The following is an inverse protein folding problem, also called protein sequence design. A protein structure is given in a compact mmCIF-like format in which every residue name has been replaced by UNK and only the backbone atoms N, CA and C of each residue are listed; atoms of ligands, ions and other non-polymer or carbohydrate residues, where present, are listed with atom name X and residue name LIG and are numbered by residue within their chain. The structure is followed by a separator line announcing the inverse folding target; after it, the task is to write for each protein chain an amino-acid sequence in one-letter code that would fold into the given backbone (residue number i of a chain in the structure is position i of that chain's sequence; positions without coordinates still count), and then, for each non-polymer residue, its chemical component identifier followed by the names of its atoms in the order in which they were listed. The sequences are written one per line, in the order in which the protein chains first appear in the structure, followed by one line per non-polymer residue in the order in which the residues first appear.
data_IF_324740955114
#
_entry.id   IF_324740955114
#
_cell.length_a   1.000
_cell.length_b   1.000
_cell.length_c   1.000
_cell.angle_alpha   90.00
_cell.angle_beta   90.00
_cell.angle_gamma   90.00
#
_symmetry.space_group_name_H-M   'P 1'
#
loop_
_entity.id
_entity.type
_entity.pdbx_description
1 polymer ?
#
# COMPACT_ATOMS: atom_id res chain seq x y z
N UNK A 1 -7.28 -17.88 -9.71
CA UNK A 1 -6.56 -17.28 -8.67
C UNK A 1 -7.38 -15.91 -8.48
N UNK A 2 -8.03 -15.72 -7.49
CA UNK A 2 -8.69 -14.77 -6.67
C UNK A 2 -7.70 -13.21 -7.06
N UNK A 3 -8.44 -12.23 -7.38
CA UNK A 3 -8.17 -10.75 -7.62
C UNK A 3 -7.36 -10.16 -6.31
N UNK A 4 -6.07 -9.72 -7.05
CA UNK A 4 -4.84 -9.40 -5.36
C UNK A 4 -5.68 -8.12 -4.91
N UNK A 5 -5.50 -8.55 -3.54
CA UNK A 5 -5.81 -7.19 -2.93
C UNK A 5 -4.71 -6.18 -2.39
N UNK A 6 -4.68 -4.63 -3.05
CA UNK A 6 -3.59 -3.75 -3.17
C UNK A 6 -4.13 -2.50 -2.08
N UNK A 7 -3.15 -2.69 -1.21
CA UNK A 7 -3.20 -1.06 -0.30
C UNK A 7 -1.88 -0.36 -0.81
N UNK A 8 -2.64 1.01 -1.49
CA UNK A 8 -1.94 1.97 -1.95
C UNK A 8 -1.68 3.12 -1.14
N UNK A 9 -1.05 3.42 -0.17
CA UNK A 9 -0.41 4.65 0.74
C UNK A 9 0.24 5.59 -0.08
N UNK A 10 1.34 5.01 -1.68
CA UNK A 10 2.08 6.01 -2.26
C UNK A 10 1.23 7.48 -3.28
N UNK A 11 1.33 8.19 -3.05
CA UNK A 11 0.44 9.39 -4.26
C UNK A 11 0.11 8.71 -5.52
N UNK A 12 0.43 7.78 -5.88
CA UNK A 12 0.03 6.91 -7.22
C UNK A 12 -0.78 7.58 -8.07
N UNK A 13 -0.38 8.04 -9.54
CA UNK A 13 -1.28 9.08 -9.95
C UNK A 13 -1.26 8.38 -11.92
N UNK A 14 -2.38 8.79 -12.03
CA UNK A 14 -2.48 8.62 -13.76
C UNK A 14 -2.71 7.29 -14.15
N UNK A 15 -2.68 7.31 -15.45
CA UNK A 15 -2.47 5.73 -16.22
C UNK A 15 -2.22 4.68 -15.47
N UNK A 16 -1.22 4.62 -14.37
CA UNK A 16 -0.27 3.81 -13.49
C UNK A 16 -1.59 2.78 -12.63
N UNK A 17 -2.17 4.33 -12.12
CA UNK A 17 -3.26 3.37 -10.96
C UNK A 17 -4.48 3.13 -12.18
N UNK A 18 -4.83 3.36 -13.10
CA UNK A 18 -5.61 3.08 -13.98
C UNK A 18 -5.75 1.02 -14.21
N UNK A 19 -4.78 1.19 -14.67
CA UNK A 19 -3.76 -0.35 -14.55
C UNK A 19 -4.09 -0.89 -13.64
N UNK A 20 -3.11 -0.29 -12.56
CA UNK A 20 -3.57 -1.33 -11.41
C UNK A 20 -5.07 -1.72 -10.43
N UNK A 21 -6.28 -0.84 -10.85
CA UNK A 21 -7.38 -0.75 -11.03
C UNK A 21 -7.75 -1.98 -12.06
N UNK A 22 -7.49 -2.00 -12.70
CA UNK A 22 -7.73 -3.33 -13.84
C UNK A 22 -7.72 -4.51 -13.61
N UNK A 23 -6.13 -4.82 -12.95
CA UNK A 23 -5.73 -5.89 -12.09
C UNK A 23 -5.87 -6.83 -10.88
N UNK A 24 -6.01 -5.80 -10.51
CA UNK A 24 -6.14 -6.04 -8.23
C UNK A 24 -7.70 -4.85 -7.78
N UNK A 25 -7.72 -5.50 -6.58
CA UNK A 25 -8.83 -4.77 -5.92
C UNK A 25 -7.79 -3.67 -5.08
N UNK A 26 -7.94 -2.41 -5.48
CA UNK A 26 -7.27 -1.46 -5.20
C UNK A 26 -7.91 -0.57 -3.75
N UNK A 27 -7.50 -0.59 -2.36
CA UNK A 27 -6.92 -0.24 -1.64
C UNK A 27 -6.61 1.27 -1.71
N UNK A 28 -6.88 2.46 -1.96
CA UNK A 28 -6.48 3.88 -2.55
C UNK A 28 -6.43 4.78 -1.23
N UNK A 29 -5.48 5.04 -0.62
CA UNK A 29 -5.40 6.12 0.77
C UNK A 29 -4.17 6.64 0.77
N UNK A 30 -3.79 7.63 -0.38
CA UNK A 30 -2.50 8.11 -0.70
C UNK A 30 -2.04 8.98 0.74
N UNK A 31 -1.03 8.92 1.37
CA UNK A 31 -0.03 9.54 2.72
C UNK A 31 -0.91 11.40 2.69
N UNK A 32 -0.18 11.71 1.45
CA UNK A 32 -0.44 13.29 0.90
C UNK A 32 -1.82 13.91 1.39
N UNK A 33 -2.77 12.91 0.95
CA UNK A 33 -4.63 13.20 0.69
C UNK A 33 -4.95 13.81 2.06
N UNK A 34 -4.07 12.71 3.37
CA UNK A 34 -4.86 13.02 4.40
C UNK A 34 -4.32 14.40 5.09
N UNK A 35 -5.61 14.60 5.92
CA UNK A 35 -5.56 16.34 6.46
C UNK A 35 -5.74 15.50 7.88
N UNK A 36 -4.94 15.61 9.10
CA UNK A 36 -3.67 15.96 9.33
C UNK A 36 -2.67 14.85 8.30
N UNK A 37 -1.51 15.11 7.17
CA UNK A 37 -0.56 14.26 6.67
C UNK A 37 -0.29 12.65 7.94
N UNK A 38 -0.85 11.80 7.56
CA UNK A 38 -0.82 10.40 8.46
C UNK A 38 0.30 9.82 7.45
N UNK A 39 1.37 9.55 8.20
CA UNK A 39 2.40 8.69 7.92
C UNK A 39 2.47 7.60 8.85
N UNK A 40 2.21 6.00 8.50
CA UNK A 40 2.61 4.88 9.13
C UNK A 40 4.09 4.39 9.46
N UNK A 41 4.09 4.18 11.05
CA UNK A 41 5.28 3.67 11.26
C UNK A 41 5.01 2.33 11.21
N UNK A 42 6.09 1.18 11.18
CA UNK A 42 6.61 -0.15 10.29
C UNK A 42 5.02 -1.22 11.44
N UNK A 43 4.87 -0.98 12.63
CA UNK A 43 4.24 -1.00 13.62
C UNK A 43 2.54 -1.25 13.12
N UNK A 44 2.53 0.21 12.95
CA UNK A 44 1.08 0.61 12.69
C UNK A 44 0.78 0.38 11.33
N UNK A 45 1.47 0.09 10.23
CA UNK A 45 1.84 -0.06 8.79
C UNK A 45 1.16 -1.38 8.88
N UNK A 46 2.28 -2.47 9.38
CA UNK A 46 1.88 -3.86 9.40
C UNK A 46 0.30 -4.19 9.96
N UNK A 47 0.22 -3.46 10.70
CA UNK A 47 -1.55 -3.59 11.02
C UNK A 47 -2.19 -2.91 10.44
N UNK A 48 -2.56 -1.85 10.00
CA UNK A 48 -3.25 -1.60 8.21
C UNK A 48 -3.28 -2.42 7.26
N UNK A 49 -2.32 -2.89 6.72
CA UNK A 49 -2.20 -4.10 5.94
C UNK A 49 -2.86 -5.30 6.13
N UNK A 50 -2.92 -5.89 7.44
CA UNK A 50 -3.75 -7.21 7.83
C UNK A 50 -5.16 -6.45 8.15
N UNK A 51 -5.31 -5.73 8.57
CA UNK A 51 -6.24 -5.21 8.98
C UNK A 51 -7.64 -4.86 7.08
N UNK A 52 -6.77 -4.38 6.30
CA UNK A 52 -7.14 -4.74 4.63
C UNK A 52 -7.19 -6.06 4.29
N UNK A 53 -6.29 -6.50 4.71
CA UNK A 53 -6.22 -8.09 3.87
C UNK A 53 -5.21 -7.65 2.75
N UNK A 54 -4.58 -6.83 2.84
CA UNK A 54 -4.10 -6.67 1.65
C UNK A 54 -3.00 -7.55 1.40
N UNK A 55 -2.94 -8.38 -0.14
CA UNK A 55 -1.83 -9.20 -0.67
C UNK A 55 -0.19 -8.35 -0.87
N UNK A 56 -0.71 -7.26 -1.74
CA UNK A 56 0.55 -6.29 -1.97
C UNK A 56 0.29 -4.66 -1.53
N UNK A 57 1.80 -4.13 -1.15
CA UNK A 57 1.56 -2.73 -0.74
C UNK A 57 1.98 -2.19 -1.88
N UNK A 58 1.73 -0.89 -2.07
CA UNK A 58 2.11 0.25 -2.89
C UNK A 58 2.16 1.64 -1.74
N UNK A 59 3.40 1.40 -1.54
CA UNK A 59 4.16 2.73 -0.75
C UNK A 59 5.31 3.47 -0.85
N UNK A 60 5.30 4.52 -0.18
CA UNK A 60 6.39 5.76 -0.57
C UNK A 60 7.06 6.60 0.77
N UNK A 61 6.50 6.54 1.54
CA UNK A 61 6.59 7.39 2.73
C UNK A 61 6.23 6.65 4.18
N UNK A 62 5.68 5.66 3.93
CA UNK A 62 4.97 4.60 5.13
C UNK A 62 6.37 4.01 5.71
N UNK A 63 6.78 3.51 7.02
CA UNK A 63 7.92 3.14 7.29
C UNK A 63 7.81 1.34 7.07
N UNK A 64 8.20 1.03 5.39
CA UNK A 64 7.98 -0.11 5.16
C UNK A 64 9.47 -1.12 5.36
N UNK A 65 9.21 -1.64 6.91
CA UNK A 65 10.57 -2.45 6.96
C UNK A 65 10.34 -3.19 8.46
N UNK A 66 10.83 -3.91 8.99
CA UNK A 66 10.97 -5.20 10.22
C UNK A 66 9.56 -6.31 10.04
N UNK A 67 8.56 -5.41 10.76
CA UNK A 67 6.88 -6.48 11.24
C UNK A 67 6.54 -6.39 9.70
N UNK A 68 6.39 -5.21 8.80
CA UNK A 68 5.88 -5.20 7.41
C UNK A 68 6.67 -6.23 6.59
N UNK A 69 7.49 -6.35 6.91
CA UNK A 69 8.46 -7.50 5.75
C UNK A 69 8.31 -9.01 6.62
N UNK A 70 7.68 -8.97 7.62
CA UNK A 70 7.80 -10.39 8.26
C UNK A 70 5.99 -11.16 7.33
N UNK A 71 5.02 -10.14 7.16
CA UNK A 71 3.86 -10.62 6.20
C UNK A 71 4.13 -11.18 5.29
N UNK A 72 3.10 -12.23 4.98
CA UNK A 72 3.00 -12.87 4.11
C UNK A 72 2.74 -12.66 2.33
N UNK A 73 3.31 -11.14 2.62
CA UNK A 73 2.78 -10.59 0.74
C UNK A 73 3.22 -10.98 0.08
N UNK A 74 2.79 -10.67 -1.35
CA UNK A 74 3.17 -11.31 -2.51
C UNK A 74 4.19 -10.48 -2.88
N UNK A 75 3.96 -9.15 -2.88
CA UNK A 75 4.42 -7.72 -3.16
C UNK A 75 4.80 -6.75 -2.10
N UNK A 76 5.75 -6.35 -2.74
CA UNK A 76 6.06 -4.50 -1.89
C UNK A 76 6.70 -3.91 -3.69
N UNK A 77 5.62 -2.29 -3.42
CA UNK A 77 6.18 -1.51 -4.53
C UNK A 77 6.75 -0.15 -3.77
N UNK A 78 7.04 0.33 -4.92
CA UNK A 78 7.64 1.83 -4.48
C UNK A 78 7.52 2.64 -5.34
N UNK A 79 6.84 3.75 -5.29
CA UNK A 79 6.80 5.12 -6.05
C UNK A 79 7.81 6.14 -6.22
N UNK A 80 9.09 6.23 -5.21
CA UNK A 80 10.44 6.17 -5.12
C UNK A 80 11.44 5.47 -6.21
N UNK A 81 12.06 7.31 -7.12
CA UNK A 81 13.46 6.40 -7.42
C UNK A 81 14.34 6.18 -6.57
#
# INVERSE_FOLDING_TARGET
MSRPRVLVTAPLRGPALDELRDIADVVFEPWIEQQPIKLYRSRDFAAKILQEGADIVVCEADSCKGPVLELPLMAIASTRA
#
